data_IF_973095027362
#
_entry.id   IF_973095027362
#
_cell.length_a   1.000
_cell.length_b   1.000
_cell.length_c   1.000
_cell.angle_alpha   90.00
_cell.angle_beta   90.00
_cell.angle_gamma   90.00
#
_symmetry.space_group_name_H-M   'P 1'
#
loop_
_entity.id
_entity.type
_entity.pdbx_description
1 polymer ?
#
# COMPACT_ATOMS: atom_id res chain seq x y z
N UNK A 1 -2.72 -0.15 41.43
CA UNK A 1 -1.73 -0.02 40.82
C UNK A 1 -1.79 -1.13 40.31
N UNK A 2 -1.34 -2.37 39.37
CA UNK A 2 -1.44 -3.38 39.61
C UNK A 2 -0.42 -3.91 38.43
N UNK A 3 0.24 -5.15 38.13
CA UNK A 3 1.42 -5.80 36.78
C UNK A 3 0.44 -6.49 35.53
N UNK A 4 1.29 -5.66 34.58
CA UNK A 4 0.70 -6.42 33.16
C UNK A 4 2.00 -7.68 32.73
N UNK A 5 1.83 -8.31 32.82
CA UNK A 5 3.03 -9.32 32.24
C UNK A 5 2.61 -9.76 30.51
N UNK A 6 3.77 -9.35 29.59
CA UNK A 6 3.34 -9.43 28.23
C UNK A 6 4.37 -10.50 27.64
N UNK A 7 4.06 -12.02 27.68
CA UNK A 7 5.12 -12.74 26.92
C UNK A 7 4.99 -12.90 25.41
N UNK A 8 5.99 -12.19 24.74
CA UNK A 8 5.94 -12.70 23.27
C UNK A 8 6.77 -14.21 22.76
N UNK A 9 5.48 -14.65 22.58
CA UNK A 9 6.31 -16.00 22.11
C UNK A 9 7.55 -16.39 21.05
N UNK A 10 8.08 -17.29 20.54
CA UNK A 10 9.18 -17.52 19.70
C UNK A 10 8.62 -17.63 18.30
N UNK A 11 8.65 -16.58 17.63
CA UNK A 11 8.37 -16.82 16.04
C UNK A 11 9.51 -16.34 15.20
N UNK A 12 9.56 -17.48 13.94
CA UNK A 12 10.79 -16.98 13.30
C UNK A 12 10.12 -15.69 12.04
N UNK A 13 8.61 -15.70 12.60
CA UNK A 13 8.21 -14.43 11.54
C UNK A 13 8.58 -13.20 12.19
N UNK A 14 9.04 -12.02 11.80
CA UNK A 14 9.22 -10.70 12.89
C UNK A 14 10.45 -10.81 13.62
N UNK A 15 11.24 -11.68 14.06
CA UNK A 15 12.12 -12.76 14.78
C UNK A 15 12.99 -11.53 15.12
N UNK A 16 13.61 -11.02 14.09
CA UNK A 16 14.63 -9.85 14.66
C UNK A 16 14.08 -8.37 14.49
N UNK A 17 13.03 -8.09 14.65
CA UNK A 17 12.30 -6.67 14.99
C UNK A 17 12.04 -6.88 16.98
N UNK A 18 12.00 -5.76 17.37
CA UNK A 18 11.55 -5.34 18.88
C UNK A 18 10.35 -4.73 18.93
N UNK A 19 9.45 -5.94 19.65
CA UNK A 19 7.82 -5.01 19.48
C UNK A 19 8.02 -4.34 20.63
N UNK A 20 7.09 -3.25 20.40
CA UNK A 20 6.64 -1.85 21.09
C UNK A 20 5.55 -1.88 21.41
N UNK A 21 5.31 -2.38 23.08
CA UNK A 21 4.52 -2.14 23.75
C UNK A 21 4.09 -0.15 24.32
N UNK A 22 2.68 -0.10 24.21
CA UNK A 22 2.19 1.07 23.96
C UNK A 22 0.91 1.24 24.92
N UNK A 23 0.73 2.10 25.48
CA UNK A 23 -0.81 1.78 26.00
C UNK A 23 -1.39 3.28 26.37
N UNK A 24 -2.72 3.46 26.23
CA UNK A 24 -2.94 4.64 26.26
C UNK A 24 -3.80 5.39 26.77
N UNK A 25 -2.91 6.58 27.01
CA UNK A 25 -2.52 7.53 27.52
C UNK A 25 -2.98 9.44 27.12
N UNK A 26 -4.29 9.58 27.37
CA UNK A 26 -4.61 11.15 26.72
C UNK A 26 -4.15 12.31 27.08
N UNK A 27 -3.46 11.84 28.48
CA UNK A 27 -2.71 13.22 28.94
C UNK A 27 -1.18 13.14 28.54
N UNK A 28 -0.74 11.99 28.50
CA UNK A 28 1.14 12.14 27.71
C UNK A 28 1.19 11.50 26.87
N UNK A 29 0.32 10.75 25.88
CA UNK A 29 0.38 10.04 24.66
C UNK A 29 1.33 10.62 23.59
N UNK A 30 2.34 10.68 23.46
CA UNK A 30 3.54 11.09 22.30
C UNK A 30 3.50 10.35 20.81
N UNK A 31 2.81 9.29 20.88
CA UNK A 31 2.45 8.96 19.59
C UNK A 31 0.74 8.24 19.40
N UNK A 32 0.19 8.99 18.49
CA UNK A 32 -1.55 8.03 17.87
C UNK A 32 -1.32 6.76 17.10
N UNK A 33 -1.81 6.01 17.16
CA UNK A 33 -2.12 4.35 17.14
C UNK A 33 -3.60 4.31 17.12
N UNK A 34 -3.86 4.62 15.10
CA UNK A 34 -5.68 4.60 15.04
C UNK A 34 -6.02 5.56 15.47
N UNK A 35 -5.71 6.49 15.83
CA UNK A 35 -6.26 7.74 16.02
C UNK A 35 -6.39 7.75 18.05
N UNK A 36 -5.75 7.20 18.88
CA UNK A 36 -5.66 6.66 20.11
C UNK A 36 -4.21 7.31 20.52
N UNK A 37 -4.43 8.62 21.41
CA UNK A 37 -3.38 8.98 21.71
C UNK A 37 -2.28 7.92 22.38
N UNK A 38 -0.74 7.66 22.88
CA UNK A 38 -0.87 6.22 23.18
C UNK A 38 0.82 6.97 24.13
N UNK A 39 1.12 6.31 25.17
CA UNK A 39 2.89 6.64 25.26
C UNK A 39 3.64 4.97 25.33
N UNK A 40 4.56 4.88 25.22
CA UNK A 40 5.11 3.68 25.47
C UNK A 40 5.59 3.81 26.55
N UNK A 41 5.43 1.81 27.02
CA UNK A 41 5.83 1.51 28.14
C UNK A 41 7.00 0.23 27.99
N UNK A 42 6.91 0.08 26.73
CA UNK A 42 8.34 -0.82 27.09
C UNK A 42 8.74 -1.67 25.44
N UNK A 43 9.45 -2.66 25.57
CA UNK A 43 10.03 -3.50 23.85
C UNK A 43 10.09 -4.67 24.30
N UNK A 44 9.80 -5.80 23.60
CA UNK A 44 10.09 -6.81 23.84
C UNK A 44 10.69 -7.80 22.62
N UNK A 45 12.02 -8.21 22.40
CA UNK A 45 12.44 -9.15 21.78
C UNK A 45 11.96 -10.34 21.72
N UNK A 46 12.03 -11.16 20.83
CA UNK A 46 11.40 -12.23 20.23
C UNK A 46 11.78 -13.87 21.40
N UNK A 47 10.43 -14.23 21.44
CA UNK A 47 10.51 -15.09 23.21
C UNK A 47 10.73 -14.16 24.54
N UNK A 48 10.87 -12.80 24.41
CA UNK A 48 11.02 -12.36 25.73
C UNK A 48 9.62 -11.98 26.40
N UNK A 49 9.86 -12.02 27.52
CA UNK A 49 8.50 -11.72 28.80
C UNK A 49 8.96 -10.15 29.37
N UNK A 50 8.17 -9.42 29.85
CA UNK A 50 8.16 -8.28 30.59
C UNK A 50 6.97 -7.86 31.21
N UNK A 51 7.04 -7.17 32.69
CA UNK A 51 6.81 -6.58 33.34
C UNK A 51 5.92 -5.09 33.32
N UNK A 52 5.52 -5.09 33.10
CA UNK A 52 4.67 -3.41 33.56
C UNK A 52 3.84 -2.90 34.22
N UNK A 53 4.18 -2.05 35.76
CA UNK A 53 3.17 -1.16 36.03
C UNK A 53 2.25 -0.63 35.98
N UNK A 54 0.87 -1.10 35.59
CA UNK A 54 -0.32 0.06 35.20
C UNK A 54 -1.28 0.51 36.06
N UNK A 55 -2.18 1.66 35.92
CA UNK A 55 -3.43 1.64 36.90
C UNK A 55 -4.06 0.40 36.96
N UNK A 56 -5.23 0.47 37.90
CA UNK A 56 -6.49 0.04 38.12
C UNK A 56 -7.81 0.41 37.21
N UNK A 57 -7.94 1.44 36.52
CA UNK A 57 -8.86 1.46 35.73
C UNK A 57 -8.49 0.75 34.58
N UNK A 58 -9.98 0.81 33.53
CA UNK A 58 -9.67 0.46 32.34
C UNK A 58 -9.22 1.15 30.99
N UNK A 59 -8.21 0.24 30.76
CA UNK A 59 -6.76 0.81 29.28
C UNK A 59 -6.92 -0.04 28.31
N UNK A 60 -6.47 0.61 27.41
CA UNK A 60 -5.83 -0.42 26.00
C UNK A 60 -4.23 -0.42 26.00
N UNK A 61 -3.59 -1.71 25.65
CA UNK A 61 -2.47 -1.85 25.09
C UNK A 61 -2.30 -2.37 23.74
N UNK A 62 -1.20 -1.63 23.39
CA UNK A 62 -1.02 -1.69 22.15
C UNK A 62 0.08 -2.49 21.38
N UNK A 63 0.47 -3.39 20.85
CA UNK A 63 2.05 -3.77 20.26
C UNK A 63 1.75 -3.31 18.53
N UNK A 64 3.18 -2.72 18.63
CA UNK A 64 3.34 -2.33 16.48
C UNK A 64 4.86 -2.38 16.76
N UNK A 65 5.37 -2.88 15.40
CA UNK A 65 6.78 -2.84 15.30
C UNK A 65 7.75 -1.26 14.88
N UNK A 66 6.68 -0.51 14.48
CA UNK A 66 7.45 1.08 14.24
C UNK A 66 6.37 1.75 14.09
N UNK A 67 6.69 3.11 13.92
CA UNK A 67 6.14 4.32 13.93
C UNK A 67 5.38 4.35 12.70
N UNK A 68 6.13 4.02 11.60
CA UNK A 68 5.79 4.02 10.34
C UNK A 68 4.43 3.12 9.90
N UNK A 69 4.37 1.96 10.54
CA UNK A 69 3.59 0.68 10.00
C UNK A 69 2.03 0.97 11.08
N UNK A 70 2.41 1.78 12.11
CA UNK A 70 1.49 1.76 13.28
C UNK A 70 0.20 1.48 13.31
N UNK A 71 0.03 1.91 11.85
CA UNK A 71 -1.93 2.12 11.74
C UNK A 71 -2.18 1.12 11.02
N UNK A 72 -1.24 0.22 10.95
CA UNK A 72 -2.09 -1.09 9.84
C UNK A 72 -0.83 -2.80 10.44
N UNK A 73 0.37 -2.37 10.81
CA UNK A 73 0.63 -3.32 11.35
C UNK A 73 1.18 -3.29 13.49
N UNK A 74 -0.54 -3.40 13.61
CA UNK A 74 -0.67 -3.44 15.09
C UNK A 74 -1.98 -4.28 15.75
N UNK A 75 -1.71 -4.56 16.89
CA UNK A 75 -2.77 -5.23 17.52
C UNK A 75 -3.18 -4.30 18.86
N UNK A 76 -4.44 -4.48 19.47
CA UNK A 76 -4.40 -4.03 20.51
C UNK A 76 -5.21 -5.13 21.67
N UNK A 77 -5.30 -4.72 23.15
CA UNK A 77 -6.00 -5.68 24.18
C UNK A 77 -6.80 -4.89 25.01
N UNK A 78 -8.08 -4.91 24.90
CA UNK A 78 -8.65 -4.14 26.03
C UNK A 78 -8.43 -4.34 27.48
N UNK A 79 -7.70 -4.01 28.66
CA UNK A 79 -7.65 -4.10 29.58
C UNK A 79 -8.74 -3.87 30.98
N UNK A 80 -9.97 -4.74 31.73
CA UNK A 80 -10.41 -4.55 32.38
C UNK A 80 -10.20 -3.83 33.36
N UNK A 81 -11.02 -2.83 33.87
CA UNK A 81 -10.30 -2.15 35.61
C UNK A 81 -10.53 -3.39 36.43
N UNK A 82 -9.52 -3.56 37.05
CA UNK A 82 -9.27 -4.28 38.39
C UNK A 82 -7.90 -3.80 39.44
N UNK A 83 -7.99 -4.75 40.18
CA UNK A 83 -6.64 -4.85 40.88
C UNK A 83 -5.71 -6.27 40.84
N UNK A 84 -5.88 -7.04 40.03
CA UNK A 84 -5.31 -8.20 39.74
C UNK A 84 -4.32 -8.32 38.55
N UNK A 85 -3.47 -8.75 38.74
CA UNK A 85 -1.99 -9.03 38.11
C UNK A 85 -2.41 -9.25 36.00
N UNK A 86 -2.21 -9.00 35.46
CA UNK A 86 -2.99 -9.50 33.97
C UNK A 86 -1.54 -10.87 33.11
N UNK A 87 -1.25 -11.52 32.90
CA UNK A 87 -0.58 -12.37 31.81
C UNK A 87 -1.30 -12.06 30.32
N UNK A 88 -0.74 -11.37 29.31
CA UNK A 88 -0.82 -11.35 28.49
C UNK A 88 0.08 -12.24 27.33
N UNK A 89 -0.29 -12.93 26.16
CA UNK A 89 0.80 -13.60 25.86
C UNK A 89 -0.01 -13.69 23.58
N UNK A 90 1.38 -13.56 23.03
CA UNK A 90 1.15 -13.73 21.42
C UNK A 90 1.84 -13.76 20.46
N UNK A 91 2.11 -13.51 19.14
CA UNK A 91 3.15 -14.09 18.06
C UNK A 91 2.74 -13.13 16.91
N UNK A 92 3.72 -13.27 16.19
CA UNK A 92 3.67 -12.22 14.92
C UNK A 92 3.14 -13.31 14.08
N UNK A 93 1.58 -13.26 13.28
CA UNK A 93 1.76 -14.11 12.62
C UNK A 93 1.95 -13.87 11.05
N UNK A 94 2.47 -14.94 10.18
CA UNK A 94 2.77 -14.49 8.29
C UNK A 94 1.99 -14.16 7.85
N UNK A 95 1.49 -12.55 7.55
CA UNK A 95 0.88 -11.33 6.73
C UNK A 95 1.29 -10.84 6.30
N UNK A 96 1.62 -10.26 5.25
CA UNK A 96 2.57 -9.62 4.57
C UNK A 96 1.62 -8.43 4.37
N UNK A 97 0.43 -8.32 3.74
CA UNK A 97 -0.42 -7.66 3.80
C UNK A 97 -0.92 -6.67 5.18
N UNK A 98 -0.22 -7.15 6.53
CA UNK A 98 -0.72 -6.76 7.79
C UNK A 98 0.61 -6.11 8.25
N UNK A 99 1.64 -6.61 7.82
CA UNK A 99 3.08 -6.11 8.04
C UNK A 99 3.48 -7.29 8.74
N UNK A 100 3.04 -7.96 8.96
CA UNK A 100 3.48 -9.60 9.55
C UNK A 100 2.92 -9.04 11.13
N UNK A 101 2.08 -8.09 11.52
CA UNK A 101 1.58 -8.50 12.77
C UNK A 101 1.73 -8.76 13.93
N UNK A 102 2.11 -8.46 15.10
CA UNK A 102 1.77 -9.33 16.58
C UNK A 102 0.71 -9.55 16.52
N UNK A 103 -0.20 -10.60 17.13
CA UNK A 103 -1.34 -10.75 17.59
C UNK A 103 -1.38 -11.80 18.53
N UNK A 104 -2.34 -10.70 19.87
CA UNK A 104 -2.64 -11.13 21.15
C UNK A 104 -3.33 -12.72 20.82
N UNK A 105 -2.70 -13.43 21.61
CA UNK A 105 -3.54 -14.94 21.63
C UNK A 105 -5.08 -14.46 22.45
N UNK A 106 -6.04 -15.56 22.45
CA UNK A 106 -7.78 -15.09 23.14
C UNK A 106 -8.30 -13.84 22.82
N UNK A 107 -7.70 -13.02 21.71
CA UNK A 107 -8.65 -11.79 21.67
C UNK A 107 -9.33 -11.82 20.40
N UNK A 108 -10.69 -11.81 20.55
CA UNK A 108 -11.85 -12.41 19.32
C UNK A 108 -12.56 -10.94 19.79
N UNK A 109 -12.71 -10.24 20.32
CA UNK A 109 -13.65 -9.39 20.00
C UNK A 109 -13.67 -8.68 19.01
N UNK A 110 -15.10 -8.03 18.74
CA UNK A 110 -15.58 -7.46 17.06
C UNK A 110 -14.94 -6.61 16.63
N UNK A 111 -14.11 -5.76 18.03
CA UNK A 111 -13.73 -4.17 17.71
C UNK A 111 -12.23 -4.68 17.41
N UNK A 112 -11.30 -5.74 17.62
CA UNK A 112 -10.42 -6.02 17.61
C UNK A 112 -10.04 -6.78 16.37
N UNK A 113 -11.25 -7.93 15.69
CA UNK A 113 -11.47 -7.91 14.66
C UNK A 113 -11.30 -7.05 13.37
N UNK A 114 -12.10 -6.10 13.52
CA UNK A 114 -12.23 -4.88 12.62
C UNK A 114 -11.01 -4.43 12.51
N UNK A 115 -10.46 -4.11 13.73
CA UNK A 115 -8.97 -3.50 13.54
C UNK A 115 -8.12 -4.31 12.54
N UNK A 116 -8.16 -5.76 13.17
CA UNK A 116 -6.94 -6.34 12.16
C UNK A 116 -7.74 -6.48 10.59
N UNK A 117 -8.87 -6.14 10.54
CA UNK A 117 -9.40 -6.51 9.01
C UNK A 117 -8.77 -5.07 8.37
N UNK A 118 -9.16 -3.89 9.42
CA UNK A 118 -8.61 -2.17 9.00
C UNK A 118 -7.40 -1.67 8.56
N UNK A 119 -6.82 -2.95 9.34
CA UNK A 119 -4.79 -2.85 9.03
C UNK A 119 -4.45 -3.82 7.87
N UNK A 120 -5.21 -4.63 7.87
CA UNK A 120 -4.92 -5.62 6.87
C UNK A 120 -4.97 -4.68 5.27
N UNK A 121 -6.57 -3.67 4.81
CA UNK A 121 -6.75 -3.24 4.32
C UNK A 121 -5.90 -2.57 3.84
N UNK A 122 -5.26 -1.53 4.86
CA UNK A 122 -4.19 -0.54 4.81
C UNK A 122 -2.56 -0.89 4.38
N UNK A 123 -2.25 -2.36 5.12
CA UNK A 123 -1.21 -2.77 4.41
C UNK A 123 -0.93 -3.25 3.40
N UNK A 124 -2.25 -4.04 2.85
CA UNK A 124 -2.26 -4.38 1.27
C UNK A 124 -1.85 -3.02 0.93
N UNK A 125 -2.57 -2.36 0.72
CA UNK A 125 -2.37 -0.62 0.02
C UNK A 125 -1.19 -0.97 0.04
N UNK A 126 -0.45 -0.58 1.51
CA UNK A 126 1.01 -0.01 1.38
C UNK A 126 2.41 -1.12 0.47
N UNK A 127 1.65 -2.42 0.58
CA UNK A 127 1.90 -3.44 -0.47
C UNK A 127 2.22 -2.73 -1.35
N UNK A 128 0.85 -2.64 -2.05
CA UNK A 128 0.17 -2.23 -3.52
C UNK A 128 1.62 -1.33 -3.83
N UNK A 129 1.77 -0.07 -2.84
CA UNK A 129 2.36 1.52 -3.26
C UNK A 129 3.73 1.02 -3.28
N UNK A 130 3.99 0.16 -2.55
CA UNK A 130 6.09 -0.16 -2.94
C UNK A 130 6.39 -1.13 -3.99
N UNK A 131 5.19 -1.19 -4.93
CA UNK A 131 5.58 -1.45 -6.06
C UNK A 131 5.11 -0.46 -7.00
N UNK A 132 4.66 0.54 -7.26
CA UNK A 132 4.03 2.17 -7.38
C UNK A 132 5.65 3.17 -7.80
N UNK A 133 6.09 2.78 -6.86
CA UNK A 133 7.48 3.96 -6.80
C UNK A 133 8.95 3.56 -7.19
N UNK A 134 9.09 2.29 -7.99
CA UNK A 134 10.20 1.52 -8.24
C UNK A 134 10.29 2.05 -9.44
N UNK A 135 11.52 2.65 -9.95
CA UNK A 135 12.46 2.66 -10.65
C UNK A 135 12.23 2.46 -12.04
N UNK A 136 11.91 3.56 -12.79
CA UNK A 136 12.66 4.02 -14.74
C UNK A 136 14.11 3.75 -14.42
N UNK A 137 14.70 3.38 -13.84
CA UNK A 137 15.78 3.11 -14.03
C UNK A 137 16.59 2.38 -15.67
N UNK A 138 16.14 3.11 -16.60
CA UNK A 138 16.63 2.87 -17.96
C UNK A 138 15.48 2.46 -19.13
N UNK A 139 13.98 2.72 -18.68
CA UNK A 139 13.09 3.04 -19.35
C UNK A 139 13.34 3.40 -20.48
N UNK A 140 14.50 4.51 -20.62
CA UNK A 140 14.61 5.69 -22.19
C UNK A 140 15.73 4.76 -23.21
N UNK A 141 15.94 3.45 -23.33
CA UNK A 141 17.01 3.22 -23.68
C UNK A 141 16.73 3.33 -25.82
N UNK A 142 17.13 4.51 -25.77
CA UNK A 142 16.69 4.85 -27.17
C UNK A 142 17.25 4.48 -27.91
N UNK A 143 17.01 3.55 -28.86
CA UNK A 143 17.58 3.21 -30.22
C UNK A 143 17.20 4.23 -31.37
N UNK A 144 18.91 4.82 -31.64
CA UNK A 144 18.31 5.75 -33.14
C UNK A 144 17.55 4.90 -34.08
N UNK A 145 16.25 4.65 -34.29
CA UNK A 145 15.59 4.61 -35.37
C UNK A 145 14.31 5.25 -35.57
N UNK A 146 14.77 6.57 -35.80
CA UNK A 146 13.89 7.62 -36.20
C UNK A 146 13.28 6.48 -37.38
N UNK A 147 11.80 6.42 -37.37
CA UNK A 147 11.17 5.69 -38.74
C UNK A 147 10.39 7.13 -38.93
N UNK A 148 10.69 7.20 -40.22
CA UNK A 148 9.93 8.47 -40.25
C UNK A 148 8.56 8.41 -40.90
N UNK A 149 7.95 6.97 -40.96
CA UNK A 149 7.08 6.67 -41.21
C UNK A 149 5.83 6.96 -39.70
N UNK A 150 4.68 7.34 -39.68
CA UNK A 150 3.47 7.44 -38.62
C UNK A 150 3.40 6.04 -37.85
N UNK A 151 3.60 5.95 -36.51
CA UNK A 151 3.46 5.04 -35.58
C UNK A 151 1.61 4.53 -35.97
N UNK A 152 1.73 3.16 -36.00
CA UNK A 152 0.52 2.33 -36.43
C UNK A 152 0.03 1.66 -35.23
N UNK A 153 -1.16 1.74 -35.10
CA UNK A 153 -2.11 1.26 -33.39
C UNK A 153 -1.37 0.04 -33.27
N UNK A 154 -0.74 -0.41 -32.39
CA UNK A 154 -0.57 -2.09 -32.02
C UNK A 154 -1.45 -2.16 -30.68
N UNK A 155 -1.83 -3.41 -30.45
CA UNK A 155 -2.78 -3.94 -29.30
C UNK A 155 -1.81 -5.18 -28.25
N UNK A 156 -1.21 -4.31 -27.40
CA UNK A 156 -0.57 -5.21 -26.02
C UNK A 156 -1.78 -5.76 -25.65
N UNK A 157 -1.65 -7.01 -24.95
CA UNK A 157 -2.47 -8.22 -24.21
C UNK A 157 -1.75 -8.59 -23.31
N UNK A 158 -1.67 -8.67 -21.87
CA UNK A 158 -1.32 -9.00 -20.53
C UNK A 158 -2.55 -9.74 -19.64
N UNK A 159 -2.72 -11.09 -19.21
CA UNK A 159 -3.49 -11.92 -19.12
C UNK A 159 -4.79 -11.43 -19.86
N UNK A 160 -5.86 -11.50 -18.88
CA UNK A 160 -7.33 -10.48 -19.59
C UNK A 160 -7.06 -9.08 -19.63
N UNK A 161 -6.08 -8.78 -19.49
CA UNK A 161 -6.10 -7.21 -19.81
C UNK A 161 -5.61 -6.56 -21.26
N UNK A 162 -6.06 -5.97 -21.89
CA UNK A 162 -5.54 -5.67 -23.56
C UNK A 162 -5.94 -3.96 -23.58
N UNK A 163 -4.40 -3.00 -23.89
CA UNK A 163 -4.51 -1.87 -24.38
C UNK A 163 -4.03 -1.60 -25.78
N UNK A 164 -4.44 -0.82 -26.45
CA UNK A 164 -4.24 -0.49 -28.00
C UNK A 164 -2.89 1.01 -27.88
N UNK A 165 -1.90 1.01 -27.79
CA UNK A 165 -0.90 1.64 -27.76
C UNK A 165 -0.62 2.03 -29.46
N UNK A 166 0.83 1.98 -29.72
CA UNK A 166 1.52 1.82 -31.04
C UNK A 166 2.44 1.49 -31.08
N UNK A 167 3.03 0.82 -32.07
CA UNK A 167 4.16 0.09 -32.80
C UNK A 167 5.32 0.49 -32.49
N UNK A 168 5.49 1.75 -32.26
CA UNK A 168 6.45 2.37 -30.76
C UNK A 168 7.23 1.81 -30.21
N UNK A 169 5.99 1.32 -29.30
CA UNK A 169 6.19 1.07 -27.95
C UNK A 169 6.88 -0.63 -27.77
N UNK A 170 7.57 -1.00 -27.18
CA UNK A 170 7.89 -2.25 -26.57
C UNK A 170 7.64 -2.77 -25.66
N UNK A 171 7.28 -4.34 -24.88
CA UNK A 171 7.66 -4.46 -23.53
C UNK A 171 9.18 -5.00 -22.94
N UNK A 172 9.24 -4.42 -22.03
CA UNK A 172 10.30 -4.38 -20.79
C UNK A 172 9.67 -4.96 -19.79
N UNK A 173 10.90 -5.45 -19.09
CA UNK A 173 11.25 -5.94 -17.42
C UNK A 173 11.05 -4.80 -16.60
N UNK A 174 10.40 -4.14 -15.82
CA UNK A 174 10.59 -3.71 -14.83
C UNK A 174 9.41 -4.28 -13.38
N UNK A 175 10.82 -4.24 -12.68
CA UNK A 175 10.21 -4.98 -11.15
C UNK A 175 9.21 -4.56 -10.39
N UNK A 176 8.29 -5.23 -10.01
CA UNK A 176 6.86 -4.75 -9.25
C UNK A 176 5.76 -4.75 -9.90
N UNK A 177 6.00 -4.65 -11.87
CA UNK A 177 4.55 -4.27 -12.69
C UNK A 177 4.33 -5.67 -13.27
N UNK A 178 3.42 -6.15 -13.22
CA UNK A 178 2.66 -7.18 -14.42
C UNK A 178 2.88 -6.88 -15.80
N UNK A 179 2.55 -6.04 -16.25
CA UNK A 179 3.55 -5.83 -17.44
C UNK A 179 4.60 -3.90 -17.42
N UNK A 180 5.22 -3.92 -18.69
CA UNK A 180 5.90 -2.49 -18.41
C UNK A 180 5.66 -2.33 -20.15
N UNK A 181 5.58 -1.13 -20.75
CA UNK A 181 5.67 -0.68 -21.97
C UNK A 181 6.86 0.21 -22.18
N UNK A 182 7.48 0.30 -22.94
CA UNK A 182 8.51 1.56 -23.27
C UNK A 182 7.60 2.33 -24.59
N UNK A 183 8.43 3.54 -24.88
CA UNK A 183 8.26 4.51 -25.86
C UNK A 183 9.43 5.25 -26.39
N UNK A 184 9.43 6.07 -27.16
CA UNK A 184 10.71 7.13 -26.81
C UNK A 184 10.21 8.01 -25.69
N UNK A 185 9.54 8.33 -25.07
CA UNK A 185 8.60 9.70 -24.82
C UNK A 185 8.10 9.47 -23.32
N UNK A 186 6.99 8.16 -23.49
CA UNK A 186 6.37 7.41 -22.65
C UNK A 186 6.26 6.03 -22.06
N UNK A 187 6.52 5.68 -20.70
CA UNK A 187 6.59 4.78 -20.46
C UNK A 187 5.11 4.15 -19.27
N UNK A 188 4.91 2.60 -19.94
CA UNK A 188 3.55 3.13 -19.30
C UNK A 188 3.70 1.51 -18.60
N UNK A 189 3.44 1.23 -17.09
CA UNK A 189 3.26 0.78 -15.72
C UNK A 189 2.28 -0.09 -15.29
N UNK A 190 1.80 -1.55 -15.41
CA UNK A 190 0.59 -2.23 -15.23
C UNK A 190 0.60 -2.74 -13.79
N UNK A 191 0.20 -2.82 -12.85
CA UNK A 191 -0.14 -3.62 -11.52
C UNK A 191 -1.68 -4.22 -11.25
N UNK A 192 -1.54 -5.31 -11.17
CA UNK A 192 -3.25 -5.97 -10.92
C UNK A 192 -3.17 -6.10 -9.25
N UNK A 193 -4.26 -5.64 -9.05
CA UNK A 193 -4.50 -6.66 -7.49
C UNK A 193 -5.71 -7.16 -7.33
N UNK A 194 -5.52 -8.60 -7.22
CA UNK A 194 -6.84 -9.33 -7.43
C UNK A 194 -7.80 -9.21 -5.58
N UNK A 195 -8.65 -9.38 -6.05
CA UNK A 195 -9.74 -9.18 -5.04
C UNK A 195 -9.91 -10.27 -3.89
N UNK A 196 -8.90 -11.12 -4.08
CA UNK A 196 -8.72 -12.54 -3.10
C UNK A 196 -7.67 -12.05 -2.06
N UNK A 197 -7.19 -11.15 -2.48
CA UNK A 197 -6.04 -10.43 -1.49
C UNK A 197 -7.03 -10.00 0.13
N UNK A 198 -8.23 -10.10 0.07
CA UNK A 198 -8.59 -9.35 0.95
C UNK A 198 -10.42 -9.45 1.14
N UNK A 199 -10.82 -10.39 2.15
CA UNK A 199 -12.20 -10.15 1.86
C UNK A 199 -12.78 -8.65 2.13
N UNK A 200 -13.75 -8.40 1.17
CA UNK A 200 -14.48 -7.43 0.70
C UNK A 200 -13.62 -6.31 -0.37
N UNK A 201 -12.36 -6.72 -0.44
CA UNK A 201 -11.82 -5.94 -1.38
C UNK A 201 -12.65 -5.60 -2.67
N UNK A 202 -13.25 -6.70 -2.85
CA UNK A 202 -13.76 -6.94 -4.80
C UNK A 202 -15.40 -5.65 -4.30
N UNK A 203 -15.49 -5.39 -3.06
CA UNK A 203 -16.77 -4.26 -3.16
C UNK A 203 -16.17 -2.89 -3.25
N UNK A 204 -15.08 -2.60 -3.06
CA UNK A 204 -15.05 -1.04 -3.26
C UNK A 204 -15.22 -0.71 -4.73
N UNK A 205 -15.10 1.02 -5.12
CA UNK A 205 -15.65 1.17 -6.28
C UNK A 205 -14.23 1.15 -6.33
N UNK A 206 -14.23 1.73 -8.26
CA UNK A 206 -12.68 1.94 -8.45
C UNK A 206 -12.37 3.54 -8.15
N UNK A 207 -12.92 4.78 -7.83
CA UNK A 207 -12.91 5.98 -6.93
C UNK A 207 -12.66 5.48 -6.00
N UNK A 208 -12.89 4.68 -4.91
CA UNK A 208 -12.31 4.09 -3.61
C UNK A 208 -11.22 3.40 -3.34
N UNK A 209 -11.16 3.03 -4.46
CA UNK A 209 -9.79 2.67 -4.93
C UNK A 209 -8.82 3.38 -5.40
N UNK A 210 -9.31 4.25 -6.10
CA UNK A 210 -8.06 5.38 -6.83
C UNK A 210 -7.53 6.17 -5.58
N UNK A 211 -8.71 6.54 -4.79
CA UNK A 211 -8.88 7.70 -3.39
C UNK A 211 -7.73 6.72 -2.34
N UNK A 212 -7.78 5.33 -2.37
CA UNK A 212 -7.27 4.76 -1.47
C UNK A 212 -5.21 4.51 -2.15
N UNK A 213 -5.41 4.71 -3.23
CA UNK A 213 -3.98 4.66 -3.35
C UNK A 213 -3.18 6.32 -3.41
N UNK A 214 -4.28 7.26 -3.72
CA UNK A 214 -3.37 8.62 -3.37
C UNK A 214 -3.44 8.76 -1.92
N UNK A 215 -4.20 8.27 -1.41
CA UNK A 215 -4.29 8.76 -0.04
C UNK A 215 -2.28 7.82 0.80
N UNK A 216 -2.58 7.05 0.19
CA UNK A 216 -1.48 6.06 0.90
C UNK A 216 -0.23 5.98 0.34
N UNK A 217 -0.25 6.76 -0.75
CA UNK A 217 1.26 7.12 -1.50
C UNK A 217 1.64 8.27 -1.06
N UNK A 218 0.78 9.09 -0.16
CA UNK A 218 0.82 10.55 0.42
C UNK A 218 0.98 11.85 -0.67
N UNK A 219 0.72 11.18 -2.25
CA UNK A 219 0.64 12.68 -3.05
C UNK A 219 -0.32 13.23 -2.95
N UNK A 220 0.41 14.27 -2.14
CA UNK A 220 -0.02 15.67 -2.10
C UNK A 220 -0.81 16.56 -2.70
N UNK A 221 -1.60 17.05 -2.97
CA UNK A 221 -1.96 18.02 -3.89
C UNK A 221 -2.73 17.23 -5.21
N UNK A 222 -2.84 15.93 -5.32
CA UNK A 222 -3.54 14.87 -5.96
C UNK A 222 -4.67 14.76 -5.23
N UNK A 223 -5.99 14.92 -6.52
CA UNK A 223 -7.35 14.30 -6.05
C UNK A 223 -7.43 13.30 -7.61
N UNK A 224 -8.72 12.36 -6.87
CA UNK A 224 -9.20 11.24 -7.85
C UNK A 224 -10.37 12.17 -8.80
N UNK A 225 -10.14 12.51 -9.72
CA UNK A 225 -11.04 12.77 -11.13
C UNK A 225 -11.74 11.77 -12.07
N UNK A 226 -12.34 12.08 -12.59
CA UNK A 226 -13.56 11.32 -13.65
C UNK A 226 -13.70 12.31 -14.95
N UNK A 227 -13.03 11.64 -16.28
CA UNK A 227 -13.23 11.80 -17.47
C UNK A 227 -14.28 10.72 -18.35
N UNK A 228 -15.37 10.89 -18.54
CA UNK A 228 -16.34 10.06 -18.76
C UNK A 228 -16.23 8.98 -18.17
N UNK A 229 -16.13 7.50 -18.34
CA UNK A 229 -16.11 6.12 -17.72
C UNK A 229 -14.68 6.18 -16.91
N UNK A 230 -13.64 6.46 -17.03
CA UNK A 230 -12.39 6.64 -16.63
C UNK A 230 -12.36 7.20 -14.79
N UNK A 231 -11.46 6.43 -14.65
CA UNK A 231 -11.31 7.34 -12.83
C UNK A 231 -9.44 7.75 -12.93
N UNK A 232 -9.23 8.74 -12.62
CA UNK A 232 -7.45 8.99 -12.78
C UNK A 232 -7.01 9.91 -11.98
N UNK A 233 -6.19 9.72 -11.80
CA UNK A 233 -5.06 11.17 -10.66
C UNK A 233 -4.02 11.12 -11.62
N UNK A 234 -3.20 12.11 -11.50
CA UNK A 234 -2.08 12.78 -11.92
C UNK A 234 -0.94 13.51 -10.87
N UNK A 235 0.48 12.66 -11.04
CA UNK A 235 0.99 13.26 -10.22
C UNK A 235 2.30 13.98 -10.68
N UNK A 236 3.25 14.46 -9.89
CA UNK A 236 4.58 14.97 -10.17
C UNK A 236 5.43 13.91 -9.79
N UNK A 237 6.82 13.55 -10.05
CA UNK A 237 7.66 13.29 -9.58
C UNK A 237 9.02 13.45 -10.24
N UNK A 238 9.99 13.63 -9.12
CA UNK A 238 11.38 14.20 -9.50
C UNK A 238 12.24 12.79 -8.99
N UNK A 239 13.19 12.19 -10.42
CA UNK A 239 13.47 11.45 -10.56
C UNK A 239 15.33 11.42 -9.43
N UNK A 240 15.68 11.49 -9.13
CA UNK A 240 16.52 11.95 -8.69
C UNK A 240 18.12 11.19 -9.27
N UNK A 241 17.97 10.46 -9.89
CA UNK A 241 18.79 9.29 -10.31
C UNK A 241 19.09 9.82 -11.83
N UNK A 242 17.85 10.11 -12.75
CA UNK A 242 17.71 10.88 -14.31
C UNK A 242 17.81 12.10 -14.27
N UNK A 243 17.63 12.60 -12.74
CA UNK A 243 17.31 13.98 -12.70
C UNK A 243 16.53 14.65 -13.83
N UNK A 244 15.14 14.26 -13.94
CA UNK A 244 13.85 14.46 -14.63
C UNK A 244 13.23 14.65 -14.01
N UNK A 245 12.04 15.44 -14.19
CA UNK A 245 10.97 15.63 -13.50
C UNK A 245 10.18 14.86 -14.13
N UNK A 246 9.34 14.12 -13.98
CA UNK A 246 8.10 12.97 -14.86
C UNK A 246 6.65 13.09 -14.19
N UNK A 247 6.16 13.28 -15.06
CA UNK A 247 4.29 13.49 -15.19
C UNK A 247 4.15 12.15 -14.88
N UNK A 248 3.01 11.69 -14.02
CA UNK A 248 2.32 10.70 -14.09
C UNK A 248 1.00 10.51 -14.69
N UNK A 249 0.39 10.09 -15.13
CA UNK A 249 -1.31 10.00 -15.78
C UNK A 249 -1.45 8.47 -15.23
N UNK A 250 -2.16 8.53 -14.07
CA UNK A 250 -2.26 6.74 -13.46
C UNK A 250 -4.02 6.99 -13.94
N UNK A 251 -4.49 5.85 -14.53
CA UNK A 251 -5.93 5.31 -14.76
C UNK A 251 -6.24 3.84 -13.90
N UNK A 252 -7.70 3.99 -13.27
CA UNK A 252 -7.60 2.79 -12.26
C UNK A 252 -8.67 2.27 -13.51
N UNK A 253 -8.85 0.69 -12.93
CA UNK A 253 -9.72 0.40 -13.28
C UNK A 253 -10.24 -0.76 -12.70
N UNK A 254 -11.41 -1.79 -12.58
CA UNK A 254 -11.91 -2.60 -12.19
C UNK A 254 -12.62 -3.44 -12.94
N UNK A 255 -11.60 -4.92 -13.07
CA UNK A 255 -12.43 -6.62 -13.99
C UNK A 255 -13.25 -7.10 -12.77
N UNK A 256 -13.64 -8.23 -13.18
CA UNK A 256 -14.01 -9.22 -12.36
C UNK A 256 -13.53 -9.51 -11.30
N UNK A 257 -12.52 -9.89 -11.04
CA UNK A 257 -11.85 -10.26 -10.24
C UNK A 257 -10.54 -9.53 -9.70
N UNK A 258 -9.87 -8.55 -9.75
CA UNK A 258 -9.14 -7.57 -9.37
C UNK A 258 -9.34 -5.52 -10.25
N UNK A 259 -8.86 -4.87 -9.01
CA UNK A 259 -8.33 -3.76 -9.72
C UNK A 259 -7.36 -3.71 -10.28
N UNK A 260 -6.97 -3.05 -11.64
CA UNK A 260 -6.08 -2.65 -12.37
C UNK A 260 -5.55 -1.20 -12.12
N UNK A 261 -4.67 -0.75 -12.18
CA UNK A 261 -3.70 0.45 -12.40
C UNK A 261 -2.55 0.52 -13.17
N UNK A 262 -2.89 1.47 -14.41
CA UNK A 262 -2.06 1.44 -16.06
C UNK A 262 -1.60 2.88 -15.37
N UNK A 263 -0.48 3.53 -15.38
CA UNK A 263 0.40 4.61 -15.19
C UNK A 263 1.18 5.19 -16.40
N UNK A 264 1.18 6.22 -17.13
CA UNK A 264 1.79 6.46 -17.79
C UNK A 264 2.57 7.20 -17.72
N UNK A 265 3.94 7.38 -17.74
CA UNK A 265 5.09 8.24 -17.07
C UNK A 265 5.74 9.19 -18.16
N UNK A 266 5.95 10.20 -18.15
CA UNK A 266 6.34 11.09 -19.83
C UNK A 266 7.37 12.20 -18.91
N UNK A 267 8.42 12.66 -19.32
CA UNK A 267 8.67 13.57 -18.94
C UNK A 267 8.44 15.18 -19.14
N UNK A 268 8.16 15.80 -18.26
CA UNK A 268 7.80 17.08 -18.10
C UNK A 268 7.17 17.78 -19.42
N UNK A 269 8.72 17.75 -20.61
CA UNK A 269 8.93 18.33 -21.59
C UNK A 269 8.07 17.82 -22.68
N UNK A 270 7.58 16.69 -22.29
CA UNK A 270 6.85 15.68 -23.57
C UNK A 270 5.19 16.12 -23.40
N UNK A 271 4.93 16.48 -21.94
CA UNK A 271 3.17 16.30 -21.62
C UNK A 271 2.31 16.96 -22.58
N UNK A 272 2.54 18.25 -22.71
CA UNK A 272 1.72 18.77 -24.13
C UNK A 272 1.20 17.59 -25.30
N UNK A 273 2.28 16.97 -25.18
CA UNK A 273 2.27 16.27 -26.60
C UNK A 273 1.59 14.81 -26.45
N UNK A 274 2.38 14.54 -25.04
CA UNK A 274 1.96 12.94 -24.36
C UNK A 274 0.44 13.31 -23.95
N UNK A 275 0.30 14.51 -23.31
CA UNK A 275 -1.31 14.09 -22.34
C UNK A 275 -2.55 13.48 -23.22
N UNK A 276 -2.72 14.29 -24.42
CA UNK A 276 -3.80 14.06 -25.41
C UNK A 276 -3.62 12.07 -25.83
N UNK A 277 -2.65 11.56 -25.76
CA UNK A 277 -2.49 10.06 -26.88
C UNK A 277 -2.95 9.40 -25.51
N UNK A 278 -2.07 9.99 -24.10
CA UNK A 278 -2.39 9.05 -22.98
C UNK A 278 -3.38 8.75 -23.04
N UNK A 279 -4.63 9.60 -22.76
CA UNK A 279 -6.23 9.58 -22.67
C UNK A 279 -6.46 8.65 -23.37
N UNK A 280 -6.26 8.69 -24.85
CA UNK A 280 -6.96 7.91 -26.09
C UNK A 280 -6.21 6.22 -25.71
N UNK A 281 -4.82 6.18 -25.29
CA UNK A 281 -4.60 4.67 -24.70
C UNK A 281 -5.50 4.43 -23.39
N UNK A 282 -5.76 5.51 -22.89
CA UNK A 282 -6.47 4.47 -21.60
C UNK A 282 -8.03 4.45 -21.72
N UNK A 283 -8.50 4.91 -22.70
CA UNK A 283 -9.73 4.67 -22.77
C UNK A 283 -9.54 2.96 -24.12
N UNK A 284 -8.50 3.14 -24.62
CA UNK A 284 -8.77 1.50 -25.46
C UNK A 284 -7.99 0.42 -24.43
N UNK A 285 -8.08 0.38 -22.88
CA UNK A 285 -8.11 -0.35 -22.50
C UNK A 285 -9.43 -1.22 -22.15
N UNK A 286 -9.33 -2.83 -21.51
CA UNK A 286 -10.26 -3.64 -22.04
C UNK A 286 -9.63 -4.54 -21.85
N UNK A 287 -10.89 -5.60 -20.54
CA UNK A 287 -10.92 -6.67 -20.03
C UNK A 287 -11.51 -7.70 -20.41
N UNK A 288 -10.96 -8.94 -20.97
CA UNK A 288 -11.82 -10.12 -21.07
C UNK A 288 -12.15 -10.83 -20.01
N UNK A 289 -13.69 -11.02 -20.32
CA UNK A 289 -14.54 -12.23 -20.11
C UNK A 289 -14.16 -13.48 -18.94
#
# INVERSE_FOLDING_TARGET
>A
MRNLTIRRKKSFVGCLGKLKIYIEDRVSGDLTINGVPCRKIGDLKNGEEKTFVIGNEETRVYAIFDKLSKDYCNDYFDIPAGDYDLLLTGQNQYNPASGNAFRFDNNNSEGVEENRKKGTRKGLVVLIVACIVGVIIGIFVGWGIVSDSPAEPETFTKENMSITLTDDFREVQAEGYLAAYDSENVAVLVTKEDFSLLEGFGDYTVEEYAGIVVEVNELKDTQVKKFGDLTYFNYDYYNPDTKTTYEYFSYAYKSQDAFWLIQFATPEEYVSEAEPLIMDWAKSVEFAD
#
